data_IF_056683559624
#
_entry.id   IF_056683559624
#
_cell.length_a   1.000
_cell.length_b   1.000
_cell.length_c   1.000
_cell.angle_alpha   90.00
_cell.angle_beta   90.00
_cell.angle_gamma   90.00
#
_symmetry.space_group_name_H-M   'P 1'
#
loop_
_entity.id
_entity.type
_entity.pdbx_description
1 polymer ?
#
# COMPACT_ATOMS: atom_id res chain seq x y z
N UNK A 1 -11.99 13.05 -1.59
CA UNK A 1 -11.72 11.23 -2.19
C UNK A 1 -13.08 10.78 -2.57
N UNK A 2 -13.68 10.03 -3.43
CA UNK A 2 -15.14 9.87 -3.85
C UNK A 2 -15.05 8.72 -2.96
N UNK A 3 -16.03 7.75 -2.40
CA UNK A 3 -16.35 6.16 -2.21
C UNK A 3 -15.77 5.74 -2.76
N UNK A 4 -16.31 5.34 -3.89
CA UNK A 4 -15.96 5.01 -5.35
C UNK A 4 -14.46 4.05 -5.39
N UNK A 5 -13.43 5.35 -5.08
CA UNK A 5 -12.10 5.41 -5.43
C UNK A 5 -11.51 4.58 -4.13
N UNK A 6 -12.18 4.48 -2.87
CA UNK A 6 -11.52 4.01 -1.51
C UNK A 6 -12.02 2.84 -2.07
N UNK A 7 -13.13 2.42 -2.39
CA UNK A 7 -13.55 0.85 -2.59
C UNK A 7 -12.69 -0.06 -3.81
N UNK A 8 -12.35 0.86 -4.42
CA UNK A 8 -11.67 -0.05 -5.85
C UNK A 8 -10.21 -0.24 -4.98
N UNK A 9 -9.38 0.85 -4.43
CA UNK A 9 -7.84 0.63 -3.86
C UNK A 9 -8.49 -0.51 -2.38
N UNK A 10 -8.93 -0.51 -1.77
CA UNK A 10 -9.18 -1.82 -1.33
C UNK A 10 -9.59 -3.50 -1.86
N UNK A 11 -10.48 -2.91 -3.04
CA UNK A 11 -10.21 -4.19 -3.59
C UNK A 11 -8.64 -4.69 -4.69
N UNK A 12 -8.27 -4.10 -5.00
CA UNK A 12 -7.16 -4.25 -5.29
C UNK A 12 -5.81 -4.32 -4.56
N UNK A 13 -5.87 -4.28 -3.21
CA UNK A 13 -4.74 -4.49 -2.04
C UNK A 13 -5.53 -5.66 -1.12
N UNK A 14 -6.56 -6.26 -1.68
CA UNK A 14 -6.79 -7.44 -0.91
C UNK A 14 -6.67 -8.75 -1.25
N UNK A 15 -6.69 -8.82 -2.91
CA UNK A 15 -5.70 -10.17 -3.48
C UNK A 15 -4.50 -10.20 -2.86
N UNK A 16 -3.67 -9.12 -3.45
CA UNK A 16 -2.49 -8.88 -2.87
C UNK A 16 -1.78 -9.19 -1.30
N UNK A 17 -2.77 -8.49 -0.42
CA UNK A 17 -2.80 -9.06 1.11
C UNK A 17 -2.93 -10.71 1.38
N UNK A 18 -4.00 -10.84 0.92
CA UNK A 18 -4.37 -12.23 0.95
C UNK A 18 -2.70 -13.34 0.45
N UNK A 19 -2.16 -12.72 -0.72
CA UNK A 19 -1.91 -13.76 -1.66
C UNK A 19 -0.01 -13.27 -0.48
N UNK A 20 -0.16 -12.30 0.08
CA UNK A 20 1.01 -12.10 0.28
C UNK A 20 0.81 -13.01 2.09
N UNK A 21 0.18 -13.01 2.89
CA UNK A 21 -0.31 -14.26 3.82
C UNK A 21 -0.30 -15.31 3.46
N UNK A 22 -0.82 -16.07 2.21
CA UNK A 22 -0.81 -17.16 1.74
C UNK A 22 0.16 -18.20 1.51
N UNK A 23 0.59 -17.00 0.12
CA UNK A 23 2.09 -17.68 -0.19
C UNK A 23 3.17 -17.08 -0.45
N UNK A 24 3.05 -15.95 0.24
CA UNK A 24 4.39 -15.01 0.11
C UNK A 24 4.94 -14.84 -1.07
N UNK A 25 3.47 -14.76 -2.27
CA UNK A 25 3.92 -13.96 -3.69
C UNK A 25 2.81 -13.04 -4.15
N UNK A 26 3.34 -11.82 -4.49
CA UNK A 26 2.45 -10.94 -4.57
C UNK A 26 2.12 -11.31 -6.23
N UNK A 27 0.95 -10.89 -6.75
CA UNK A 27 0.79 -10.88 -8.42
C UNK A 27 1.34 -9.95 -8.75
N UNK A 28 2.49 -9.79 -8.91
CA UNK A 28 2.91 -8.92 -10.22
C UNK A 28 1.92 -8.53 -11.33
N UNK A 29 1.58 -9.09 -11.71
CA UNK A 29 0.75 -8.91 -13.05
C UNK A 29 -0.56 -7.78 -12.98
N UNK A 30 -0.97 -8.62 -11.69
CA UNK A 30 -2.12 -7.78 -11.06
C UNK A 30 -2.07 -6.45 -10.44
N UNK A 31 -1.09 -6.10 -10.43
CA UNK A 31 -0.70 -5.01 -9.37
C UNK A 31 -0.50 -4.02 -10.10
N UNK A 32 0.38 -4.50 -11.68
CA UNK A 32 0.68 -3.53 -12.98
C UNK A 32 -0.64 -3.74 -13.09
N UNK A 33 -1.87 -4.38 -13.38
CA UNK A 33 -2.85 -4.27 -13.69
C UNK A 33 -3.83 -2.83 -12.99
N UNK A 34 -3.60 -2.97 -11.61
CA UNK A 34 -4.67 -1.90 -11.12
C UNK A 34 -4.06 -0.77 -11.08
N UNK A 35 -2.42 -0.69 -11.26
CA UNK A 35 -1.78 1.04 -10.99
C UNK A 35 -1.79 1.41 -12.71
N UNK A 36 -2.25 0.84 -13.71
CA UNK A 36 -2.48 1.26 -14.89
C UNK A 36 -3.70 1.80 -15.45
N UNK A 37 -4.74 1.42 -14.48
CA UNK A 37 -6.43 1.28 -14.35
C UNK A 37 -6.53 2.80 -13.33
N UNK A 38 -5.66 2.60 -12.65
CA UNK A 38 -5.72 4.28 -11.76
C UNK A 38 -5.40 5.31 -12.09
N UNK A 39 -3.96 5.09 -12.62
CA UNK A 39 -3.40 6.43 -13.63
C UNK A 39 -4.58 6.81 -14.57
N UNK A 40 -5.04 5.69 -15.54
CA UNK A 40 -6.21 5.98 -16.65
C UNK A 40 -7.41 6.61 -16.04
N UNK A 41 -8.04 6.06 -14.33
CA UNK A 41 -8.98 6.59 -13.83
C UNK A 41 -8.29 8.39 -13.54
N UNK A 42 -7.62 8.43 -12.82
CA UNK A 42 -6.79 10.14 -12.58
C UNK A 42 -6.72 10.68 -13.42
N UNK A 43 -6.39 10.30 -14.80
CA UNK A 43 -6.18 10.72 -16.15
C UNK A 43 -7.90 11.33 -16.91
N UNK A 44 -8.93 10.77 -17.01
CA UNK A 44 -9.86 10.58 -16.93
C UNK A 44 -10.52 11.65 -15.84
N UNK A 45 -10.15 11.59 -14.81
CA UNK A 45 -10.49 13.08 -14.07
C UNK A 45 -9.82 14.40 -14.02
N UNK A 46 -8.80 14.37 -14.97
CA UNK A 46 -8.33 15.80 -15.06
C UNK A 46 -7.33 15.69 -14.17
N UNK A 47 -6.46 15.13 -13.73
CA UNK A 47 -5.15 15.06 -12.65
C UNK A 47 -4.68 15.89 -13.44
N UNK A 48 -3.70 16.68 -12.77
CA UNK A 48 -2.72 17.18 -13.53
C UNK A 48 -1.25 16.19 -13.65
N UNK A 49 -0.71 15.89 -14.63
CA UNK A 49 0.65 15.06 -14.80
C UNK A 49 1.59 15.15 -13.87
N UNK A 50 1.56 16.55 -13.54
CA UNK A 50 2.79 16.96 -12.11
C UNK A 50 2.66 16.44 -11.22
N UNK A 51 1.22 16.31 -10.55
CA UNK A 51 0.94 15.30 -9.08
C UNK A 51 0.65 13.98 -9.47
N UNK A 52 0.27 13.06 -10.80
CA UNK A 52 0.86 11.94 -11.21
C UNK A 52 2.06 11.56 -10.87
N UNK A 53 3.13 12.26 -11.08
CA UNK A 53 4.88 12.20 -11.00
C UNK A 53 4.96 12.36 -9.91
N UNK A 54 4.74 13.27 -9.12
CA UNK A 54 4.76 13.75 -7.57
C UNK A 54 4.38 12.37 -7.16
N UNK A 55 2.84 11.77 -6.70
CA UNK A 55 2.02 10.75 -6.46
C UNK A 55 3.23 9.03 -6.52
N UNK A 56 4.29 9.34 -7.78
CA UNK A 56 5.21 7.99 -7.66
C UNK A 56 6.19 8.16 -7.02
N UNK A 57 6.84 9.45 -6.31
CA UNK A 57 7.76 9.72 -5.90
C UNK A 57 8.29 8.99 -4.54
N UNK A 58 7.21 8.67 -3.69
CA UNK A 58 7.23 7.86 -2.51
C UNK A 58 7.88 6.39 -3.17
N UNK A 59 7.32 5.92 -3.75
CA UNK A 59 7.48 4.62 -4.85
C UNK A 59 8.98 4.17 -5.53
N UNK A 60 9.42 5.26 -6.22
CA UNK A 60 10.96 5.51 -6.41
C UNK A 60 11.73 5.25 -5.71
N UNK A 61 11.41 6.13 -4.77
CA UNK A 61 12.39 6.14 -3.72
C UNK A 61 12.57 4.25 -2.83
N UNK A 62 11.15 4.17 -2.48
CA UNK A 62 11.33 2.76 -1.79
C UNK A 62 11.96 1.90 -2.62
N UNK A 63 12.08 1.70 -4.60
CA UNK A 63 12.21 1.17 -5.24
C UNK A 63 13.87 1.63 -5.24
N UNK A 64 14.25 2.41 -5.03
CA UNK A 64 15.56 2.65 -5.27
C UNK A 64 16.26 1.78 -4.03
N UNK A 65 15.83 1.95 -2.89
CA UNK A 65 16.14 1.00 -1.60
C UNK A 65 16.23 -0.36 -1.87
N UNK A 66 14.76 -0.93 -2.62
CA UNK A 66 14.97 -2.52 -2.63
C UNK A 66 15.81 -2.70 -3.42
N UNK A 67 16.56 -2.16 -4.61
CA UNK A 67 17.94 -2.42 -4.92
C UNK A 67 18.69 -2.44 -4.14
N UNK A 68 19.09 -2.00 -3.05
CA UNK A 68 20.37 -2.28 -2.03
C UNK A 68 19.76 -2.95 -0.85
N UNK A 69 18.26 -3.46 -0.59
CA UNK A 69 18.01 -4.31 0.48
C UNK A 69 17.36 -5.75 -0.15
N UNK A 70 17.68 -6.82 0.36
CA UNK A 70 17.24 -8.15 0.29
C UNK A 70 15.61 -8.19 0.69
N UNK A 71 15.24 -7.86 1.58
CA UNK A 71 14.14 -7.56 2.59
C UNK A 71 12.57 -7.08 2.30
N UNK A 72 13.42 -6.52 0.61
CA UNK A 72 11.89 -5.27 0.13
C UNK A 72 11.92 -6.08 -0.88
N UNK A 73 10.30 -6.50 -1.19
CA UNK A 73 9.76 -7.58 -2.63
C UNK A 73 9.48 -6.46 -3.61
N UNK A 74 8.96 -7.20 -5.06
CA UNK A 74 8.78 -6.20 -5.93
C UNK A 74 7.70 -5.98 -5.85
N UNK A 75 6.94 -6.64 -5.09
CA UNK A 75 4.86 -6.48 -4.68
C UNK A 75 5.09 -5.59 -4.09
N UNK A 76 6.01 -5.11 -2.62
CA UNK A 76 5.62 -4.54 -2.19
C UNK A 76 5.79 -2.62 -2.53
N UNK A 77 6.98 -2.77 -3.78
CA UNK A 77 7.30 -1.44 -4.15
C UNK A 77 5.88 -1.31 -5.20
N UNK A 78 5.82 -2.31 -5.64
CA UNK A 78 3.78 -1.86 -6.45
C UNK A 78 3.04 -1.21 -5.86
N UNK A 79 2.54 -2.25 -4.83
CA UNK A 79 1.97 -1.74 -4.05
C UNK A 79 2.12 -0.26 -3.23
N UNK A 80 3.45 0.30 -3.27
CA UNK A 80 3.75 1.75 -2.63
C UNK A 80 3.22 2.73 -4.32
N UNK A 81 3.47 2.02 -5.25
CA UNK A 81 3.09 2.97 -6.55
C UNK A 81 1.68 3.03 -6.43
N UNK A 82 0.82 1.72 -6.10
CA UNK A 82 -0.77 1.81 -6.77
C UNK A 82 -1.00 2.78 -5.52
N UNK A 83 -0.28 2.96 -4.16
CA UNK A 83 -1.01 3.52 -3.33
C UNK A 83 -1.23 5.28 -3.57
N UNK A 84 -0.12 5.91 -4.03
CA UNK A 84 0.51 6.85 -4.77
C UNK A 84 -0.14 7.25 -6.03
N UNK A 85 -0.58 6.68 -6.55
CA UNK A 85 -1.66 6.49 -7.81
C UNK A 85 -2.69 6.73 -7.36
N UNK A 86 -3.47 5.49 -6.27
CA UNK A 86 -4.68 5.84 -6.16
C UNK A 86 -5.14 6.69 -5.13
N UNK A 87 -4.33 7.15 -3.88
CA UNK A 87 -4.92 8.06 -3.01
C UNK A 87 -4.05 9.66 -3.03
N UNK A 88 -3.19 9.74 -3.81
CA UNK A 88 -2.50 10.31 -3.72
C UNK A 88 -1.31 10.76 -2.53
N UNK A 89 -0.67 11.77 -3.21
CA UNK A 89 0.87 12.06 -2.30
C UNK A 89 0.61 11.97 -0.63
N UNK A 90 -0.29 13.01 -0.41
CA UNK A 90 -0.91 13.37 1.09
C UNK A 90 -0.91 12.06 1.83
N UNK A 91 -2.24 11.41 1.24
CA UNK A 91 -3.27 10.74 1.72
C UNK A 91 -2.02 9.57 1.82
N UNK A 92 -1.53 9.19 0.77
CA UNK A 92 -1.09 7.75 0.42
C UNK A 92 0.18 7.70 0.93
N UNK A 93 1.36 8.96 2.01
CA UNK A 93 2.07 8.99 2.39
C UNK A 93 1.28 8.33 3.64
N UNK A 94 0.46 8.82 4.28
CA UNK A 94 -0.59 8.85 5.74
C UNK A 94 -0.37 7.50 5.72
N UNK A 95 -0.76 6.76 4.75
CA UNK A 95 -1.29 5.20 5.04
C UNK A 95 0.25 4.60 4.99
N UNK A 96 1.25 5.21 4.22
CA UNK A 96 2.36 4.44 4.66
C UNK A 96 2.99 4.23 5.80
N UNK A 97 2.83 5.97 6.24
CA UNK A 97 3.32 5.99 7.80
C UNK A 97 2.60 5.06 8.36
N UNK A 98 1.15 4.89 8.62
CA UNK A 98 0.27 3.95 9.59
C UNK A 98 0.57 2.48 9.30
N UNK A 99 0.36 2.47 8.20
CA UNK A 99 1.17 0.89 7.69
C UNK A 99 2.67 0.91 8.28
N UNK A 100 3.53 1.15 7.87
CA UNK A 100 5.03 0.71 8.64
C UNK A 100 5.02 0.91 10.09
N UNK A 101 4.26 1.23 10.96
CA UNK A 101 4.34 1.25 12.29
C UNK A 101 3.55 0.66 12.87
N UNK A 102 2.56 0.03 12.48
CA UNK A 102 1.90 -1.22 12.35
C UNK A 102 2.68 -1.99 12.23
N UNK A 103 3.51 -2.37 11.33
CA UNK A 103 4.49 -3.67 10.53
C UNK A 103 5.34 -3.17 11.88
N UNK A 104 6.23 -2.16 12.27
CA UNK A 104 6.95 -2.45 12.94
C UNK A 104 6.21 -2.50 14.56
N UNK A 105 5.41 -2.26 15.04
CA UNK A 105 4.53 -2.73 16.31
C UNK A 105 4.28 -4.03 16.30
N UNK A 106 3.98 -4.51 15.07
CA UNK A 106 3.84 -6.45 14.81
C UNK A 106 5.19 -7.20 15.24
N UNK A 107 6.26 -6.45 14.43
CA UNK A 107 7.56 -6.83 14.73
C UNK A 107 8.27 -7.02 16.21
N UNK A 108 7.77 -5.79 16.79
CA UNK A 108 8.22 -5.56 18.06
C UNK A 108 7.23 -6.67 18.98
N UNK A 109 5.91 -6.67 18.79
CA UNK A 109 4.90 -7.84 19.90
C UNK A 109 5.61 -9.01 19.83
N UNK A 110 6.20 -9.71 18.14
CA UNK A 110 6.19 -10.90 18.26
C UNK A 110 7.97 -11.10 18.58
N UNK A 111 8.77 -10.25 18.70
CA UNK A 111 10.37 -9.98 19.22
C UNK A 111 10.22 -10.74 20.65
N UNK A 112 8.64 -9.98 21.09
CA UNK A 112 8.87 -9.91 22.62
C UNK A 112 8.09 -10.90 23.50
N UNK A 113 7.58 -11.52 22.24
CA UNK A 113 6.26 -12.23 22.85
C UNK A 113 6.61 -14.00 22.30
N UNK A 114 7.13 -14.24 21.05
CA UNK A 114 6.63 -15.43 20.47
C UNK A 114 8.30 -15.72 20.28
N UNK A 115 8.94 -16.57 20.76
CA UNK A 115 10.38 -16.25 20.97
C UNK A 115 10.43 -17.80 20.25
N UNK A 116 9.70 -18.42 19.52
CA UNK A 116 9.39 -20.23 19.02
C UNK A 116 8.95 -20.29 17.84
N UNK A 117 8.61 -19.30 17.11
CA UNK A 117 7.21 -19.60 15.73
C UNK A 117 8.20 -19.26 14.26
N UNK A 118 8.98 -20.28 13.56
CA UNK A 118 9.55 -20.60 12.21
C UNK A 118 9.40 -19.90 11.03
N UNK A 119 8.18 -18.86 10.88
CA UNK A 119 8.40 -17.72 10.30
C UNK A 119 9.23 -16.89 9.81
N UNK A 120 10.01 -16.56 8.75
CA UNK A 120 11.22 -15.83 8.64
C UNK A 120 11.08 -14.23 8.72
N UNK A 121 9.56 -14.20 7.87
CA UNK A 121 9.21 -12.33 7.98
C UNK A 121 8.09 -11.99 7.83
N UNK A 122 7.53 -10.76 9.00
CA UNK A 122 5.90 -10.28 8.76
C UNK A 122 5.80 -9.75 7.64
N UNK A 123 4.18 -10.01 7.04
CA UNK A 123 3.92 -9.65 5.46
C UNK A 123 3.50 -8.43 5.68
N UNK A 124 3.86 -7.30 4.68
CA UNK A 124 4.01 -5.75 5.15
C UNK A 124 2.49 -5.44 4.70
N UNK A 125 1.69 -5.74 3.28
CA UNK A 125 1.00 -5.77 2.64
C UNK A 125 -0.30 -5.53 3.58
N UNK A 126 -0.37 -6.21 4.41
CA UNK A 126 -1.57 -6.83 5.37
C UNK A 126 -1.70 -5.49 6.05
N UNK A 127 -0.50 -5.36 6.72
CA UNK A 127 -0.59 -4.13 7.35
C UNK A 127 -0.79 -2.71 7.17
N UNK A 128 -0.74 -2.67 5.80
CA UNK A 128 -0.82 -1.48 5.03
C UNK A 128 -2.22 -1.44 5.01
N UNK A 129 -2.75 -2.94 4.14
CA UNK A 129 -4.23 -2.76 4.33
C UNK A 129 -5.19 -2.16 5.12
N UNK A 130 -4.71 -2.75 6.48
CA UNK A 130 -5.63 -2.12 7.60
C UNK A 130 -4.93 -0.68 7.93
N UNK A 131 -4.26 -0.09 7.63
CA UNK A 131 -4.14 1.49 7.34
C UNK A 131 -5.20 2.36 6.17
N UNK A 132 -5.32 1.41 5.20
CA UNK A 132 -5.75 1.66 4.36
C UNK A 132 -7.44 1.80 4.87
N UNK A 133 -7.57 0.91 5.41
CA UNK A 133 -9.20 0.67 5.92
C UNK A 133 -9.59 1.76 6.97
N UNK A 134 -8.66 1.88 8.05
CA UNK A 134 -8.68 3.10 8.97
C UNK A 134 -8.83 4.24 8.56
N UNK A 135 -8.04 5.07 7.45
CA UNK A 135 -8.26 5.99 6.83
C UNK A 135 -9.04 5.90 5.63
N UNK A 136 -10.06 4.82 5.21
CA UNK A 136 -11.12 5.17 4.50
C UNK A 136 -12.39 5.58 5.49
N UNK A 137 -11.91 4.95 6.99
CA UNK A 137 -13.44 4.85 8.29
C UNK A 137 -13.13 6.37 8.06
N UNK A 138 -12.20 6.87 8.55
CA UNK A 138 -12.39 8.44 9.20
C UNK A 138 -12.51 9.43 7.95
N UNK A 139 -12.12 9.26 6.52
CA UNK A 139 -12.35 10.30 5.52
C UNK A 139 -13.81 9.84 5.26
N UNK A 140 -14.58 8.81 5.51
CA UNK A 140 -15.99 8.39 4.82
C UNK A 140 -17.17 8.93 6.38
N UNK A 141 -16.54 8.65 7.71
CA UNK A 141 -17.45 8.86 8.65
C UNK A 141 -16.80 10.53 9.39
N UNK A 142 -15.62 10.85 9.77
CA UNK A 142 -15.51 11.96 10.09
C UNK A 142 -15.56 13.30 9.44
N UNK A 143 -15.09 12.94 7.98
CA UNK A 143 -14.76 14.33 6.71
C UNK A 143 -15.76 14.54 6.00
N UNK A 144 -16.97 13.51 6.39
CA UNK A 144 -18.68 13.55 5.62
C UNK A 144 -19.40 14.37 6.40
N UNK A 145 -18.80 16.33 6.55
CA UNK A 145 -19.59 16.71 7.12
C UNK A 145 -19.54 17.91 6.36
#
# INVERSE_FOLDING_TARGET
>A
MTQARWIFIILCFLLPAATDLLFRNVSVCWLIGCTVIAMLWNFLCGCEILDLAFSLFPGTIVWLLARFSKGIGMGDVLCIFLLGVGCGVEIGLEILFGGSILCLCAQLIRRVFITHTYQKEIPFVPWLLVSICINCLIYTVFMSK
#
